data_IF_620883941709
#
_entry.id   IF_620883941709
#
_cell.length_a   1.000
_cell.length_b   1.000
_cell.length_c   1.000
_cell.angle_alpha   90.00
_cell.angle_beta   90.00
_cell.angle_gamma   90.00
#
_symmetry.space_group_name_H-M   'P 1'
#
loop_
_entity.id
_entity.type
_entity.pdbx_description
1 polymer ?
#
# COMPACT_ATOMS: atom_id res chain seq x y z
N UNK A 1 76.65 2.93 -39.03
CA UNK A 1 75.11 2.92 -39.92
C UNK A 1 74.57 2.24 -38.97
N UNK A 2 73.66 2.69 -37.75
CA UNK A 2 73.13 2.72 -36.64
C UNK A 2 71.72 1.94 -37.14
N UNK A 3 71.56 1.00 -35.60
CA UNK A 3 70.12 0.33 -35.71
C UNK A 3 68.67 1.85 -35.96
N UNK A 4 67.52 1.24 -36.35
CA UNK A 4 66.50 2.26 -36.21
C UNK A 4 65.80 1.17 -35.10
N UNK A 5 64.92 2.43 -34.57
CA UNK A 5 63.90 1.61 -33.75
C UNK A 5 62.35 1.24 -33.82
N UNK A 6 62.28 0.23 -33.06
CA UNK A 6 61.29 -0.54 -33.29
C UNK A 6 59.69 0.16 -32.89
N UNK A 7 59.10 0.41 -34.05
CA UNK A 7 57.57 0.65 -34.27
C UNK A 7 56.40 0.38 -32.44
N UNK A 8 55.82 2.02 -32.17
CA UNK A 8 54.94 1.35 -30.99
C UNK A 8 53.91 0.31 -32.03
N UNK A 9 53.62 0.30 -32.85
CA UNK A 9 52.62 -0.50 -33.28
C UNK A 9 52.67 -2.65 -33.18
N UNK A 10 53.85 -3.06 -33.23
CA UNK A 10 53.66 -4.30 -32.86
C UNK A 10 53.06 -4.93 -31.97
N UNK A 11 52.63 -4.09 -30.65
CA UNK A 11 51.97 -4.75 -29.08
C UNK A 11 50.66 -5.74 -29.84
N UNK A 12 50.29 -5.71 -30.85
CA UNK A 12 48.75 -6.29 -30.93
C UNK A 12 49.01 -7.62 -31.20
N UNK A 13 49.24 -8.59 -30.53
CA UNK A 13 48.41 -10.10 -29.92
C UNK A 13 49.10 -11.29 -29.39
N UNK A 14 48.59 -11.71 -28.49
CA UNK A 14 48.57 -12.77 -27.78
C UNK A 14 47.78 -12.31 -26.14
N UNK A 15 46.61 -12.56 -25.75
CA UNK A 15 46.19 -13.80 -25.92
C UNK A 15 46.22 -14.72 -24.93
N UNK A 16 44.77 -14.14 -23.69
CA UNK A 16 44.32 -14.72 -22.96
C UNK A 16 43.17 -14.37 -22.77
N UNK A 17 42.00 -14.84 -23.01
CA UNK A 17 40.91 -14.75 -23.17
C UNK A 17 40.37 -16.04 -22.38
N UNK A 18 40.47 -16.18 -20.93
CA UNK A 18 39.68 -16.99 -19.59
C UNK A 18 39.53 -16.64 -18.57
N UNK A 19 38.39 -16.50 -17.84
CA UNK A 19 37.86 -16.35 -16.71
C UNK A 19 37.42 -15.35 -16.20
N UNK A 20 36.90 -14.39 -16.67
CA UNK A 20 36.02 -13.79 -16.08
C UNK A 20 34.41 -13.95 -16.13
N UNK A 21 33.90 -15.33 -15.75
CA UNK A 21 32.61 -15.39 -15.66
C UNK A 21 32.28 -14.33 -14.74
N UNK A 22 31.45 -13.15 -15.30
CA UNK A 22 30.66 -12.34 -14.81
C UNK A 22 29.25 -13.09 -14.25
N UNK A 23 29.59 -13.82 -12.94
CA UNK A 23 28.06 -14.14 -12.66
C UNK A 23 27.28 -12.84 -11.83
N UNK A 24 26.47 -12.60 -13.20
CA UNK A 24 25.49 -11.21 -13.19
C UNK A 24 24.84 -12.07 -11.26
N UNK A 25 24.28 -10.71 -10.93
CA UNK A 25 23.73 -11.20 -9.52
C UNK A 25 22.58 -11.99 -9.86
N UNK A 26 22.06 -13.20 -9.02
CA UNK A 26 20.99 -13.91 -9.80
C UNK A 26 19.96 -13.33 -10.07
N UNK A 27 18.80 -13.94 -10.27
CA UNK A 27 17.85 -13.25 -11.48
C UNK A 27 16.62 -13.46 -10.00
N UNK A 28 16.46 -11.80 -9.86
CA UNK A 28 15.09 -11.76 -8.72
C UNK A 28 14.33 -12.19 -9.54
N UNK A 29 13.29 -13.05 -8.48
CA UNK A 29 12.02 -13.38 -9.08
C UNK A 29 11.26 -12.52 -9.65
N UNK A 30 10.62 -13.01 -10.82
CA UNK A 30 9.16 -12.06 -11.11
C UNK A 30 8.07 -11.63 -9.86
N UNK A 31 8.53 -10.74 -9.83
CA UNK A 31 7.17 -9.65 -8.82
C UNK A 31 6.07 -10.35 -9.48
N UNK A 32 5.85 -11.22 -8.21
CA UNK A 32 4.55 -11.83 -7.61
C UNK A 32 3.28 -10.86 -7.86
N UNK A 33 2.89 -11.26 -9.12
CA UNK A 33 1.72 -9.95 -9.24
C UNK A 33 0.90 -9.63 -8.41
N UNK A 34 1.17 -8.53 -7.73
CA UNK A 34 -0.07 -8.58 -6.16
C UNK A 34 -1.24 -8.69 -6.67
N UNK A 35 -1.69 -10.30 -6.00
CA UNK A 35 -2.80 -10.42 -5.80
C UNK A 35 -3.97 -9.93 -5.04
N UNK A 36 -4.77 -8.97 -6.37
CA UNK A 36 -5.97 -8.15 -5.45
C UNK A 36 -6.53 -8.78 -5.00
N UNK A 37 -6.31 -9.50 -3.61
CA UNK A 37 -7.16 -9.60 -2.87
C UNK A 37 -8.60 -8.95 -2.62
N UNK A 38 -9.30 -9.06 -3.32
CA UNK A 38 -10.95 -8.54 -3.26
C UNK A 38 -11.66 -8.75 -2.15
N UNK A 39 -11.85 -8.27 -1.33
CA UNK A 39 -12.71 -8.60 -0.06
C UNK A 39 -14.30 -7.37 0.40
N UNK A 40 -15.02 -8.27 1.02
CA UNK A 40 -16.28 -7.02 1.05
C UNK A 40 -16.09 -6.97 2.72
N UNK A 41 -16.08 -5.92 3.51
CA UNK A 41 -15.81 -5.37 4.52
C UNK A 41 -17.50 -6.03 5.53
N UNK A 42 -18.47 -6.48 4.64
CA UNK A 42 -19.50 -6.77 5.31
C UNK A 42 -20.23 -8.10 4.60
N UNK A 43 -19.74 -9.15 4.47
CA UNK A 43 -20.39 -10.54 4.01
C UNK A 43 -22.13 -10.48 3.61
N UNK A 44 -22.45 -10.39 4.63
CA UNK A 44 -23.97 -10.29 4.96
C UNK A 44 -24.74 -9.20 3.99
N UNK A 45 -24.07 -8.02 3.51
CA UNK A 45 -24.98 -7.37 2.46
C UNK A 45 -24.80 -8.32 0.98
N UNK A 46 -24.21 -9.08 0.49
CA UNK A 46 -24.21 -10.27 0.04
C UNK A 46 -25.60 -10.81 -0.10
N UNK A 47 -25.97 -11.05 1.27
CA UNK A 47 -27.27 -11.17 1.02
C UNK A 47 -28.55 -10.43 0.76
N UNK A 48 -28.16 -9.08 1.02
CA UNK A 48 -29.41 -7.75 0.70
C UNK A 48 -28.95 -7.87 -0.76
N UNK A 49 -28.35 -8.19 -1.54
CA UNK A 49 -28.03 -8.49 -3.15
C UNK A 49 -29.45 -9.44 -3.59
N UNK A 50 -29.94 -10.13 -2.45
CA UNK A 50 -31.34 -11.23 -2.97
C UNK A 50 -32.34 -10.19 -3.18
N UNK A 51 -32.34 -8.85 -2.66
CA UNK A 51 -33.06 -7.68 -2.84
C UNK A 51 -33.46 -7.19 -4.78
N UNK A 52 -31.99 -7.12 -5.21
CA UNK A 52 -32.36 -7.06 -6.52
C UNK A 52 -33.72 -8.45 -7.27
N UNK A 53 -33.66 -9.09 -6.37
CA UNK A 53 -34.72 -10.36 -7.04
C UNK A 53 -36.08 -9.75 -6.96
N UNK A 54 -36.17 -9.01 -5.83
CA UNK A 54 -37.23 -8.55 -5.70
C UNK A 54 -38.22 -7.37 -7.22
N UNK A 55 -37.21 -6.21 -7.93
CA UNK A 55 -37.67 -5.88 -9.02
C UNK A 55 -37.76 -7.20 -10.45
N UNK A 56 -36.64 -7.79 -9.81
CA UNK A 56 -36.82 -8.46 -11.15
C UNK A 56 -38.03 -9.71 -11.42
N UNK A 57 -38.48 -10.53 -9.90
CA UNK A 57 -39.56 -11.02 -9.63
C UNK A 57 -41.15 -9.92 -10.26
N UNK A 58 -41.54 -8.77 -9.63
CA UNK A 58 -42.39 -7.90 -10.19
C UNK A 58 -42.19 -7.58 -11.38
N UNK A 59 -41.30 -7.74 -12.03
CA UNK A 59 -41.24 -7.44 -13.68
C UNK A 59 -41.79 -8.57 -13.96
N UNK A 60 -41.00 -10.01 -13.68
CA UNK A 60 -42.12 -11.03 -14.53
C UNK A 60 -43.64 -11.37 -14.24
N UNK A 61 -44.21 -11.23 -13.15
CA UNK A 61 -45.53 -11.00 -12.84
C UNK A 61 -46.12 -10.12 -13.74
N UNK A 62 -45.63 -8.84 -14.07
CA UNK A 62 -45.95 -7.60 -14.63
C UNK A 62 -46.38 -8.66 -16.32
N UNK A 63 -46.00 -9.17 -16.35
CA UNK A 63 -46.46 -9.97 -17.98
C UNK A 63 -46.78 -10.63 -18.22
N UNK A 64 -47.75 -11.27 -17.13
CA UNK A 64 -49.20 -12.06 -16.90
C UNK A 64 -50.00 -11.08 -17.18
N UNK A 65 -50.25 -10.20 -16.80
CA UNK A 65 -51.59 -9.06 -17.02
C UNK A 65 -51.92 -8.47 -18.42
N UNK A 66 -52.07 -8.89 -19.82
CA UNK A 66 -52.66 -8.78 -20.97
C UNK A 66 -53.95 -9.68 -21.07
N UNK A 67 -54.91 -9.94 -20.07
CA UNK A 67 -56.10 -9.85 -20.51
C UNK A 67 -56.97 -9.21 -21.60
N UNK A 68 -56.41 -9.96 -22.71
CA UNK A 68 -57.57 -9.46 -24.03
C UNK A 68 -58.99 -9.06 -23.62
N UNK A 69 -59.63 -8.05 -22.95
CA UNK A 69 -60.71 -8.22 -23.25
C UNK A 69 -60.98 -7.93 -24.30
N UNK A 70 -61.22 -8.48 -25.45
CA UNK A 70 -61.62 -8.29 -27.09
C UNK A 70 -63.08 -7.73 -27.44
N UNK A 71 -63.21 -6.29 -26.73
CA UNK A 71 -64.70 -5.45 -27.25
C UNK A 71 -64.54 -5.18 -28.89
N UNK A 72 -65.52 -6.06 -29.86
CA UNK A 72 -65.53 -6.03 -31.08
C UNK A 72 -65.84 -4.65 -31.71
N UNK A 73 -66.30 -3.64 -31.03
CA UNK A 73 -66.89 -2.55 -31.60
C UNK A 73 -65.44 -1.50 -31.72
N UNK A 74 -64.15 -1.70 -31.79
CA UNK A 74 -62.60 -0.99 -31.37
C UNK A 74 -62.32 -1.38 -32.73
N UNK A 75 -61.96 -2.62 -32.95
CA UNK A 75 -61.26 -3.53 -33.48
C UNK A 75 -61.14 -2.51 -35.30
N UNK A 76 -61.87 -1.40 -35.56
CA UNK A 76 -61.30 -0.34 -37.13
C UNK A 76 -60.76 0.74 -36.22
N UNK A 77 -60.32 1.39 -35.13
CA UNK A 77 -59.78 2.44 -35.06
C UNK A 77 -57.92 2.12 -34.19
N UNK A 78 -57.89 0.48 -34.09
CA UNK A 78 -56.22 -0.36 -34.04
C UNK A 78 -55.38 -0.17 -35.35
N UNK A 79 -55.75 0.44 -36.13
CA UNK A 79 -55.04 0.09 -37.38
C UNK A 79 -53.77 1.38 -37.50
N UNK A 80 -53.65 2.69 -36.13
CA UNK A 80 -52.47 3.21 -36.33
C UNK A 80 -51.76 2.87 -34.90
N UNK A 81 -51.64 2.10 -34.37
CA UNK A 81 -51.53 1.57 -32.76
C UNK A 81 -50.07 0.61 -33.11
N UNK A 82 -49.74 0.18 -34.61
CA UNK A 82 -48.28 -0.22 -34.38
C UNK A 82 -47.23 0.55 -34.59
N UNK A 83 -47.04 2.01 -34.05
CA UNK A 83 -45.86 2.29 -34.12
C UNK A 83 -45.77 2.35 -32.66
N UNK A 84 -46.49 2.88 -31.75
CA UNK A 84 -46.78 3.13 -30.11
C UNK A 84 -46.16 1.79 -29.47
N UNK A 85 -46.06 0.48 -29.71
CA UNK A 85 -45.71 -0.37 -28.94
C UNK A 85 -44.45 -0.69 -29.09
N UNK A 86 -43.66 -0.02 -30.04
CA UNK A 86 -42.35 -0.29 -30.22
C UNK A 86 -41.44 0.52 -28.72
N UNK A 87 -42.19 1.99 -28.87
CA UNK A 87 -41.82 2.94 -27.55
C UNK A 87 -41.67 3.01 -26.62
N UNK A 88 -43.01 1.88 -26.48
CA UNK A 88 -43.51 1.60 -24.80
C UNK A 88 -42.85 0.32 -24.76
N UNK A 89 -41.78 -0.69 -25.48
CA UNK A 89 -41.35 -1.28 -25.16
C UNK A 89 -39.50 -1.47 -24.58
N UNK A 90 -39.04 -0.03 -25.21
CA UNK A 90 -38.05 0.87 -25.02
C UNK A 90 -37.99 1.55 -24.09
N UNK A 91 -39.12 1.85 -23.59
CA UNK A 91 -39.24 2.82 -22.24
C UNK A 91 -39.22 1.72 -21.32
N UNK A 92 -40.44 0.65 -21.46
CA UNK A 92 -39.79 -0.41 -20.40
C UNK A 92 -38.89 -1.27 -20.08
N UNK A 93 -37.91 -1.44 -21.05
CA UNK A 93 -36.39 -2.21 -21.33
C UNK A 93 -35.52 -1.10 -20.23
N UNK A 94 -35.78 0.27 -20.63
CA UNK A 94 -34.75 1.49 -19.94
C UNK A 94 -34.71 1.45 -18.60
N UNK A 95 -36.29 1.16 -18.16
CA UNK A 95 -36.71 1.88 -16.49
C UNK A 95 -36.60 0.34 -15.88
N UNK A 96 -36.44 -0.74 -16.50
CA UNK A 96 -35.86 -2.32 -16.30
C UNK A 96 -34.56 -1.73 -15.40
N UNK A 97 -34.04 -1.60 -16.46
CA UNK A 97 -32.59 -1.25 -16.49
C UNK A 97 -32.31 -0.12 -15.49
N UNK A 98 -32.54 0.84 -15.18
CA UNK A 98 -32.35 1.84 -14.06
C UNK A 98 -32.83 1.21 -12.46
N UNK A 99 -34.08 0.44 -12.58
CA UNK A 99 -33.96 -0.08 -11.28
C UNK A 99 -33.36 -1.38 -11.36
N UNK A 100 -32.59 -2.20 -11.88
CA UNK A 100 -31.51 -2.49 -11.51
C UNK A 100 -30.38 -2.47 -11.34
N UNK A 101 -29.91 -0.87 -11.84
CA UNK A 101 -28.94 -0.37 -11.72
C UNK A 101 -28.90 0.37 -10.27
N UNK A 102 -30.12 0.98 -10.22
CA UNK A 102 -30.19 1.76 -8.40
C UNK A 102 -30.37 0.51 -7.43
N UNK A 103 -30.81 -0.40 -7.80
CA UNK A 103 -30.33 -1.80 -6.58
C UNK A 103 -28.87 -2.19 -6.45
N UNK A 104 -28.39 -2.11 -7.65
CA UNK A 104 -26.94 -2.84 -7.62
C UNK A 104 -26.24 -1.52 -7.10
N UNK A 105 -26.53 -0.37 -7.17
CA UNK A 105 -25.30 0.76 -6.66
C UNK A 105 -26.19 0.67 -5.30
N UNK A 106 -27.35 0.22 -4.54
CA UNK A 106 -27.70 0.42 -3.21
C UNK A 106 -26.96 -0.68 -2.77
N UNK A 107 -26.65 -1.68 -2.91
CA UNK A 107 -26.49 -3.03 -2.61
C UNK A 107 -24.82 -2.84 -2.78
N UNK A 108 -23.87 -2.31 -3.84
CA UNK A 108 -22.69 -1.89 -3.95
C UNK A 108 -22.16 -0.78 -2.67
N UNK A 109 -22.95 0.22 -2.45
CA UNK A 109 -22.70 1.05 -1.73
C UNK A 109 -22.91 0.55 -0.29
N UNK A 110 -23.71 0.08 0.05
CA UNK A 110 -23.72 -1.02 1.33
C UNK A 110 -23.09 -1.81 2.03
N UNK A 111 -22.65 -2.60 1.05
CA UNK A 111 -21.20 -3.47 0.61
C UNK A 111 -19.91 -3.02 0.28
N UNK A 112 -19.46 -1.66 0.16
CA UNK A 112 -18.31 -0.84 0.22
C UNK A 112 -17.22 -1.78 -0.09
N UNK A 113 -17.66 -2.20 -1.72
CA UNK A 113 -16.08 -3.15 -2.38
C UNK A 113 -14.85 -2.37 -2.18
N UNK A 114 -14.19 -2.49 -1.35
CA UNK A 114 -12.73 -1.70 -1.14
C UNK A 114 -11.68 -3.02 -2.01
N UNK A 115 -11.05 -1.77 -3.23
CA UNK A 115 -10.14 -2.37 -4.31
C UNK A 115 -8.57 -2.46 -2.78
N UNK A 116 -7.78 -2.93 -2.65
CA UNK A 116 -7.05 -3.34 -2.14
C UNK A 116 -5.86 -2.91 -2.99
N UNK A 117 -6.08 -1.41 -2.94
CA UNK A 117 -4.33 -0.78 -4.20
C UNK A 117 -4.24 -0.23 -3.88
N UNK A 118 -2.33 -0.22 -2.88
CA UNK A 118 -1.20 0.46 -2.54
C UNK A 118 -1.77 1.37 -1.30
N UNK A 119 -3.02 1.89 -0.70
CA UNK A 119 -3.29 2.74 0.34
C UNK A 119 -4.59 2.23 0.52
N UNK A 120 -4.90 2.08 2.19
CA UNK A 120 -6.26 1.35 2.78
C UNK A 120 -6.88 2.78 2.51
N UNK A 121 -8.42 2.47 2.58
CA UNK A 121 -9.41 3.45 2.80
C UNK A 121 -9.46 3.04 4.44
N UNK A 122 -8.33 3.84 5.04
CA UNK A 122 -8.45 4.18 6.40
C UNK A 122 -8.48 5.91 6.46
N UNK A 123 -9.28 6.28 8.29
CA UNK A 123 -8.68 7.56 7.72
C UNK A 123 -7.41 8.53 7.66
N UNK A 124 -7.02 9.73 7.45
CA UNK A 124 -6.00 10.13 7.07
C UNK A 124 -5.05 9.77 8.68
N UNK A 125 -3.93 9.04 8.54
CA UNK A 125 -3.46 8.86 9.71
C UNK A 125 -1.94 9.64 9.90
N UNK A 126 -1.35 10.30 10.88
CA UNK A 126 -0.29 10.35 11.13
C UNK A 126 0.51 9.17 11.59
N UNK A 127 1.54 8.78 10.53
CA UNK A 127 2.34 7.59 10.89
C UNK A 127 3.97 8.22 11.35
N UNK A 128 4.35 7.87 12.57
CA UNK A 128 5.60 8.15 12.76
C UNK A 128 6.56 7.28 12.85
N UNK A 129 7.76 6.92 11.96
CA UNK A 129 8.39 5.75 11.36
C UNK A 129 9.92 6.35 12.21
N UNK A 130 10.19 4.76 13.21
CA UNK A 130 11.68 4.85 14.03
C UNK A 130 12.23 4.16 13.04
N UNK A 131 13.41 4.19 12.52
CA UNK A 131 14.32 3.55 12.28
C UNK A 131 15.74 3.42 13.10
N UNK A 132 15.75 2.10 13.21
CA UNK A 132 17.06 1.68 13.88
C UNK A 132 18.06 1.77 13.02
N UNK A 133 18.86 2.77 13.69
CA UNK A 133 20.57 2.42 12.83
C UNK A 133 21.81 2.77 13.41
N UNK A 134 21.35 1.71 14.40
CA UNK A 134 22.62 2.10 15.47
C UNK A 134 23.80 0.61 15.04
N UNK A 135 24.78 1.23 15.54
CA UNK A 135 26.03 -0.08 15.50
C UNK A 135 25.43 -1.23 15.48
N UNK A 136 24.47 -1.42 15.79
CA UNK A 136 24.36 -3.28 16.18
C UNK A 136 23.70 -3.95 14.29
N UNK A 137 22.87 -2.55 14.03
CA UNK A 137 22.11 -2.45 12.81
C UNK A 137 22.90 -2.76 11.41
N UNK A 138 24.33 -2.69 12.04
CA UNK A 138 26.04 -2.93 10.52
C UNK A 138 25.92 -4.42 10.67
N UNK A 139 25.67 -5.41 11.65
CA UNK A 139 25.82 -6.84 11.53
C UNK A 139 25.54 -7.16 10.41
N UNK A 140 26.04 -8.05 9.64
CA UNK A 140 26.11 -8.80 8.31
C UNK A 140 25.20 -9.91 8.36
N UNK A 141 24.14 -10.61 8.69
CA UNK A 141 23.94 -11.63 8.71
C UNK A 141 23.28 -12.32 7.47
N UNK A 142 23.19 -13.58 6.77
CA UNK A 142 22.92 -14.27 5.74
C UNK A 142 23.28 -13.42 4.23
N UNK A 143 24.72 -12.58 4.31
CA UNK A 143 25.38 -12.09 3.05
C UNK A 143 24.51 -10.22 3.06
N UNK A 144 23.60 -9.97 4.13
CA UNK A 144 23.15 -8.37 3.91
C UNK A 144 23.29 -8.04 5.11
N UNK A 145 23.29 -6.99 5.32
CA UNK A 145 23.25 -5.87 6.88
C UNK A 145 21.95 -6.07 7.29
N UNK A 146 22.08 -6.23 8.50
CA UNK A 146 20.78 -6.02 9.56
C UNK A 146 19.87 -4.34 9.12
N UNK A 147 20.34 -3.21 9.08
CA UNK A 147 19.77 -2.05 8.37
C UNK A 147 19.24 -2.19 6.97
N UNK A 148 20.37 -2.94 6.06
CA UNK A 148 18.96 -3.19 4.52
C UNK A 148 18.03 -4.32 4.60
N UNK A 149 17.70 -5.12 5.58
CA UNK A 149 16.38 -6.03 6.46
C UNK A 149 15.54 -4.79 6.35
N UNK A 150 16.16 -4.13 7.38
CA UNK A 150 15.24 -2.54 7.98
C UNK A 150 14.39 -1.58 7.16
N UNK A 151 15.37 -0.73 5.88
CA UNK A 151 15.29 -0.14 4.95
C UNK A 151 14.03 -0.88 4.22
N UNK A 152 14.36 -2.46 4.18
CA UNK A 152 13.10 -2.66 3.26
C UNK A 152 11.90 -2.65 3.95
N UNK A 153 11.81 -3.07 5.47
CA UNK A 153 10.51 -2.87 5.89
C UNK A 153 9.75 -1.57 6.15
N UNK A 154 10.79 -0.47 6.01
CA UNK A 154 10.34 0.96 6.11
C UNK A 154 9.65 1.30 4.84
N UNK A 155 10.63 0.68 3.80
CA UNK A 155 10.31 0.87 2.34
C UNK A 155 9.08 1.03 2.45
N UNK A 156 8.68 -1.15 2.66
CA UNK A 156 7.55 -1.33 2.55
C UNK A 156 6.14 -0.40 3.17
N UNK A 157 6.35 0.22 4.66
CA UNK A 157 5.55 0.80 4.71
C UNK A 157 5.07 1.73 4.48
N UNK A 158 6.14 2.28 3.75
CA UNK A 158 5.87 3.69 2.99
C UNK A 158 5.10 3.45 1.45
N UNK A 159 5.47 2.15 1.48
CA UNK A 159 4.46 1.71 0.15
C UNK A 159 2.72 1.69 0.52
N UNK A 160 2.69 1.32 2.03
CA UNK A 160 1.29 1.17 2.07
C UNK A 160 0.88 2.21 2.24
N UNK A 161 1.19 3.69 2.73
CA UNK A 161 0.57 4.82 3.24
C UNK A 161 0.17 5.67 1.80
N UNK A 162 -0.99 5.96 2.10
CA UNK A 162 -2.27 7.29 1.37
C UNK A 162 -1.53 8.22 1.22
N UNK A 163 -1.91 9.13 0.26
CA UNK A 163 -1.58 10.52 -0.21
C UNK A 163 -2.24 11.71 0.72
N UNK A 164 -3.20 10.93 2.05
CA UNK A 164 -3.59 11.91 2.61
C UNK A 164 -3.04 10.99 3.99
N UNK A 165 -2.20 10.39 4.68
CA UNK A 165 -1.19 10.46 5.62
C UNK A 165 -0.17 11.02 5.25
N UNK A 166 0.60 11.23 6.68
CA UNK A 166 1.43 12.31 7.20
C UNK A 166 2.51 11.56 7.55
N UNK A 167 3.36 11.40 6.92
CA UNK A 167 4.81 10.17 7.42
C UNK A 167 6.20 11.03 8.13
N UNK A 168 6.47 10.73 8.85
CA UNK A 168 8.13 11.19 9.88
C UNK A 168 8.50 9.85 10.25
N UNK A 169 9.79 10.16 9.46
CA UNK A 169 11.11 9.51 9.72
C UNK A 169 11.95 10.27 10.69
N UNK A 170 12.21 8.85 11.74
CA UNK A 170 13.51 9.24 12.93
C UNK A 170 14.17 8.28 12.98
N UNK A 171 15.48 8.65 12.74
CA UNK A 171 16.90 7.65 13.04
C UNK A 171 17.14 7.08 14.72
N UNK A 172 16.82 6.05 14.93
CA UNK A 172 16.97 6.13 16.54
C UNK A 172 18.72 6.31 16.76
N UNK A 173 19.83 6.04 16.18
CA UNK A 173 21.28 6.86 16.61
C UNK A 173 21.12 8.25 16.45
N UNK A 174 20.21 8.98 16.04
CA UNK A 174 20.14 10.48 16.23
C UNK A 174 18.39 10.74 16.62
N UNK A 175 18.25 10.07 17.94
CA UNK A 175 17.08 10.58 18.03
C UNK A 175 16.68 11.83 18.31
N UNK A 176 17.90 13.14 18.61
CA UNK A 176 17.26 14.49 18.67
C UNK A 176 17.79 14.91 17.04
N UNK A 177 17.89 14.44 16.19
CA UNK A 177 18.27 15.18 15.16
C UNK A 177 16.94 15.62 14.40
N UNK A 178 16.95 16.49 12.69
CA UNK A 178 15.96 16.82 12.13
C UNK A 178 14.68 15.24 11.71
N UNK A 179 13.77 15.50 12.46
CA UNK A 179 12.70 14.58 11.89
C UNK A 179 12.39 14.46 10.52
N UNK A 180 12.49 13.67 9.52
CA UNK A 180 12.65 14.23 8.29
C UNK A 180 11.00 13.55 7.83
N UNK A 181 10.20 14.49 7.31
CA UNK A 181 8.72 14.67 6.36
C UNK A 181 8.63 14.89 4.80
N UNK A 182 7.73 14.63 4.36
CA UNK A 182 8.17 14.99 2.66
C UNK A 182 6.94 14.03 1.88
N UNK A 183 7.40 14.06 0.77
CA UNK A 183 6.35 13.22 -0.31
C UNK A 183 6.89 12.00 0.13
N UNK A 184 6.38 10.77 -0.47
CA UNK A 184 6.57 9.07 -0.45
C UNK A 184 7.99 9.24 -0.98
N UNK A 185 8.13 10.24 -2.26
CA UNK A 185 10.22 10.13 -2.83
C UNK A 185 11.15 10.22 -1.72
N UNK A 186 10.46 11.46 -0.85
CA UNK A 186 11.69 11.82 -0.15
C UNK A 186 12.07 10.85 0.60
N UNK A 187 10.89 10.65 1.61
CA UNK A 187 11.03 9.26 2.47
C UNK A 187 11.74 8.25 2.18
N UNK A 188 11.61 7.89 0.90
CA UNK A 188 12.37 6.66 0.27
C UNK A 188 13.41 6.91 0.02
N UNK A 189 13.95 8.36 -0.39
CA UNK A 189 15.62 8.84 -0.71
C UNK A 189 15.86 8.63 1.09
N UNK A 190 15.60 9.04 1.71
CA UNK A 190 16.13 9.16 2.98
C UNK A 190 16.10 8.05 3.78
N UNK A 191 15.52 6.78 3.95
CA UNK A 191 15.34 5.83 4.27
C UNK A 191 17.02 5.10 3.44
N UNK A 192 16.95 5.35 2.24
CA UNK A 192 18.01 4.64 1.34
C UNK A 192 19.29 5.20 1.79
N UNK A 193 19.28 6.33 2.06
CA UNK A 193 20.49 7.02 2.20
C UNK A 193 20.48 7.45 4.04
N UNK A 194 19.86 5.95 4.59
CA UNK A 194 20.55 6.36 6.19
C UNK A 194 21.36 5.42 6.06
N UNK A 195 22.90 5.25 6.37
CA UNK A 195 23.50 5.06 7.35
C UNK A 195 23.98 4.31 8.65
N UNK A 196 24.38 3.11 8.95
CA UNK A 196 24.80 2.60 10.32
C UNK A 196 25.64 3.66 10.71
N UNK A 197 25.06 4.62 11.96
CA UNK A 197 26.00 5.43 12.74
C UNK A 197 26.82 4.78 14.29
N UNK A 198 28.04 5.12 14.24
CA UNK A 198 28.88 4.55 15.61
C UNK A 198 28.41 4.64 16.61
N UNK A 199 26.81 5.20 17.11
CA UNK A 199 26.12 5.50 18.13
C UNK A 199 25.52 4.47 18.54
N UNK A 200 25.59 4.54 19.81
CA UNK A 200 24.28 3.39 20.67
C UNK A 200 22.85 3.55 19.91
N UNK A 201 21.85 3.46 19.91
CA UNK A 201 20.75 2.96 19.36
C UNK A 201 19.82 3.80 20.64
N UNK A 202 18.76 4.83 20.95
CA UNK A 202 18.28 5.47 21.63
C UNK A 202 16.83 5.32 21.42
N UNK A 203 16.12 3.89 20.95
CA UNK A 203 14.60 3.71 21.09
C UNK A 203 13.96 4.59 22.34
N UNK A 204 14.47 4.60 23.22
CA UNK A 204 13.21 5.14 24.35
C UNK A 204 13.40 7.01 24.53
N UNK A 205 14.09 7.61 23.46
CA UNK A 205 14.21 8.90 23.53
C UNK A 205 13.62 9.15 21.57
N UNK A 206 13.44 8.35 20.61
CA UNK A 206 13.39 8.49 19.77
C UNK A 206 11.45 8.16 19.84
N UNK A 207 11.49 7.14 21.05
CA UNK A 207 9.97 6.80 21.13
C UNK A 207 8.98 7.98 21.83
N UNK A 208 9.83 8.84 22.66
CA UNK A 208 9.01 9.87 23.51
C UNK A 208 9.04 10.86 22.38
N UNK A 209 9.93 11.02 21.25
CA UNK A 209 9.92 12.19 20.09
C UNK A 209 8.35 11.83 19.22
N UNK A 210 8.44 10.77 19.12
CA UNK A 210 7.43 9.79 18.14
C UNK A 210 6.17 10.31 18.81
N UNK A 211 5.64 10.17 20.30
CA UNK A 211 4.79 10.69 21.00
C UNK A 211 4.52 12.12 20.98
N UNK A 212 5.62 12.78 21.14
CA UNK A 212 5.50 14.44 20.95
C UNK A 212 4.90 14.87 19.32
N UNK A 213 5.65 14.06 18.28
CA UNK A 213 4.83 14.07 17.00
C UNK A 213 3.52 14.00 16.91
N UNK A 214 3.44 12.86 17.02
CA UNK A 214 2.02 12.13 17.00
C UNK A 214 0.97 13.32 17.82
N UNK A 215 1.26 13.72 18.65
CA UNK A 215 0.24 14.45 20.17
C UNK A 215 -0.10 15.82 19.04
N UNK A 216 1.25 16.51 18.61
CA UNK A 216 1.62 17.74 17.42
C UNK A 216 0.61 17.54 16.39
N UNK A 217 0.08 16.25 15.91
CA UNK A 217 -0.47 16.05 14.51
C UNK A 217 -2.21 16.34 14.53
N UNK A 218 -2.68 16.87 13.83
CA UNK A 218 -3.70 17.42 13.75
C UNK A 218 -4.56 16.22 12.76
N UNK A 219 -4.33 15.03 12.74
CA UNK A 219 -5.05 13.66 11.92
C UNK A 219 -5.54 13.27 12.94
N UNK A 220 -6.80 12.66 12.12
CA UNK A 220 -7.86 11.46 13.23
C UNK A 220 -7.09 10.33 13.71
N UNK A 221 -6.34 10.20 13.29
CA UNK A 221 -5.52 8.49 13.83
C UNK A 221 -3.48 9.20 13.74
N UNK A 222 -3.39 8.13 14.58
CA UNK A 222 -2.04 8.16 14.77
C UNK A 222 -1.19 7.11 14.90
N UNK A 223 0.00 6.32 14.51
CA UNK A 223 0.32 5.54 14.49
C UNK A 223 2.05 5.31 14.37
N UNK A 224 2.32 4.70 15.26
CA UNK A 224 4.18 4.23 15.42
C UNK A 224 4.42 2.89 15.07
N UNK A 225 5.54 3.40 14.14
CA UNK A 225 5.86 2.01 13.45
C UNK A 225 7.39 1.80 13.75
N UNK A 226 7.58 1.44 14.96
CA UNK A 226 9.18 1.10 15.28
C UNK A 226 9.54 -0.28 14.38
N UNK A 227 10.70 0.17 13.79
CA UNK A 227 11.43 -0.97 12.71
C UNK A 227 13.26 -0.69 13.81
N UNK A 228 13.18 -1.94 14.50
CA UNK A 228 14.28 -2.02 14.80
C UNK A 228 14.55 -3.47 15.41
N UNK A 229 16.17 -3.81 15.39
CA UNK A 229 16.63 -5.24 16.05
C UNK A 229 16.24 -5.74 17.53
N UNK A 230 15.87 -4.81 17.97
CA UNK A 230 15.16 -4.72 19.48
C UNK A 230 16.26 -5.21 20.33
N UNK A 231 17.41 -4.26 20.55
CA UNK A 231 18.71 -5.17 21.19
C UNK A 231 17.94 -4.38 22.67
N UNK A 232 18.43 -5.46 23.82
CA UNK A 232 17.86 -5.24 25.22
C UNK A 232 18.72 -3.68 25.54
N UNK A 233 19.78 -3.35 25.14
CA UNK A 233 20.75 -2.39 24.90
C UNK A 233 20.25 -1.14 24.61
N UNK A 234 19.17 -0.97 23.39
CA UNK A 234 19.01 0.13 22.81
C UNK A 234 17.96 0.96 23.63
N UNK A 235 17.28 0.28 24.63
CA UNK A 235 16.32 0.78 25.69
C UNK A 235 16.72 1.25 26.66
N UNK A 236 18.14 0.98 27.05
CA UNK A 236 18.62 1.77 28.44
C UNK A 236 18.91 3.73 28.21
N UNK A 237 19.11 4.26 28.82
CA UNK A 237 18.66 5.16 29.20
C UNK A 237 20.28 5.70 28.71
N UNK A 238 20.68 6.60 27.36
CA UNK A 238 21.81 7.04 27.44
C UNK A 238 22.22 8.38 28.03
N UNK A 239 23.38 7.62 29.27
CA UNK A 239 23.54 9.06 30.19
C UNK A 239 23.06 8.54 31.25
N UNK A 240 23.00 7.34 31.91
CA UNK A 240 22.93 6.83 32.71
C UNK A 240 24.68 6.15 33.24
N UNK A 241 25.31 7.14 34.58
CA UNK A 241 26.57 6.33 34.54
C UNK A 241 26.65 4.97 35.16
N UNK A 242 27.00 4.37 34.21
CA UNK A 242 27.83 3.04 35.22
C UNK A 242 28.39 3.25 36.62
N UNK A 243 27.83 3.02 37.33
CA UNK A 243 28.21 3.44 38.86
C UNK A 243 27.46 4.06 39.85
N UNK A 244 26.13 4.11 39.98
CA UNK A 244 25.39 4.44 40.95
C UNK A 244 24.75 3.28 41.86
N UNK A 245 25.84 2.79 43.06
CA UNK A 245 25.14 1.91 44.20
C UNK A 245 24.27 1.95 44.31
N UNK A 246 23.57 1.06 44.43
CA UNK A 246 22.19 0.97 45.16
C UNK A 246 22.24 1.13 46.62
N UNK A 247 21.76 1.71 47.48
CA UNK A 247 21.85 2.43 48.34
C UNK A 247 20.57 1.45 48.64
N UNK A 248 20.79 0.48 49.77
CA UNK A 248 19.96 -0.48 50.46
C UNK A 248 18.81 0.62 51.25
N UNK A 249 17.62 0.25 51.33
CA UNK A 249 16.45 0.62 51.64
C UNK A 249 17.14 0.63 52.87
N UNK A 250 17.31 0.53 54.43
CA UNK A 250 16.91 0.09 55.63
C UNK A 250 15.60 0.38 56.09
#
# INVERSE_FOLDING_TARGET
>A
MGPRPASPWDRLRRGRDRDATVEGPALLPPKAGASRLMGFLSPIFLLAGLAVAVPLILHLFHRHDAKRMVFPALQYLLRTEKEHARTIRFRQLLLLLLRITAVLLLVGAGARPFVRGGGGVHDPTATILILDNSMSSGLIRGGARVLDLLNAVALRSIERASDEDRIWLIRAGEPRGPAITGSRADLRAAVSATDVTDARGDLRSALERAVLLAAGSRLPAAEIHLISDLQASAFERSGSPAGGEAVPFE
#
